data_IF_789811434055
#
_entry.id   IF_789811434055
#
_cell.length_a   1.000
_cell.length_b   1.000
_cell.length_c   1.000
_cell.angle_alpha   90.00
_cell.angle_beta   90.00
_cell.angle_gamma   90.00
#
_symmetry.space_group_name_H-M   'P 1'
#
loop_
_entity.id
_entity.type
_entity.pdbx_description
1 polymer ?
#
# COMPACT_ATOMS: atom_id res chain seq x y z
N UNK A 1 3.83 -15.79 -18.46
CA UNK A 1 3.49 -16.33 -17.05
C UNK A 1 2.78 -14.91 -16.33
N UNK A 2 1.79 -15.12 -15.29
CA UNK A 2 1.03 -13.93 -15.53
C UNK A 2 1.92 -13.30 -13.99
N UNK A 3 2.30 -11.80 -14.44
CA UNK A 3 3.15 -11.48 -13.85
C UNK A 3 2.93 -10.77 -12.17
N UNK A 4 2.08 -11.56 -11.20
CA UNK A 4 1.83 -11.15 -9.95
C UNK A 4 2.67 -10.85 -8.90
N UNK A 5 3.95 -11.58 -9.38
CA UNK A 5 4.86 -11.67 -8.03
C UNK A 5 5.46 -10.09 -7.96
N UNK A 6 5.43 -9.06 -9.32
CA UNK A 6 5.64 -8.02 -9.69
C UNK A 6 5.21 -6.64 -8.52
N UNK A 7 3.38 -7.40 -8.91
CA UNK A 7 2.08 -6.33 -8.20
C UNK A 7 2.64 -6.56 -6.68
N UNK A 8 2.81 -8.07 -6.27
CA UNK A 8 2.98 -8.53 -5.02
C UNK A 8 4.74 -7.52 -3.95
N UNK A 9 5.14 -7.40 -5.16
CA UNK A 9 6.64 -6.69 -4.86
C UNK A 9 6.29 -5.25 -4.23
N UNK A 10 5.81 -4.60 -5.00
CA UNK A 10 5.14 -3.51 -5.05
C UNK A 10 3.97 -3.23 -4.00
N UNK A 11 3.32 -4.01 -3.29
CA UNK A 11 2.74 -3.69 -2.92
C UNK A 11 3.83 -4.24 -1.33
N UNK A 12 4.47 -4.67 -1.19
CA UNK A 12 5.53 -5.18 0.04
C UNK A 12 6.13 -3.99 0.13
N UNK A 13 6.57 -3.44 -1.06
CA UNK A 13 7.74 -2.29 -1.26
C UNK A 13 6.71 -0.91 -0.43
N UNK A 14 5.85 -0.53 -0.93
CA UNK A 14 4.55 -0.09 -0.33
C UNK A 14 4.39 0.09 1.22
N UNK A 15 3.83 -1.04 1.78
CA UNK A 15 3.92 -1.59 2.98
C UNK A 15 5.22 -0.74 3.62
N UNK A 16 6.17 -1.27 3.12
CA UNK A 16 7.37 -1.04 4.27
C UNK A 16 7.64 0.70 4.39
N UNK A 17 7.90 1.12 2.87
CA UNK A 17 7.66 2.36 3.11
C UNK A 17 6.66 3.04 4.39
N UNK A 18 5.50 2.58 4.31
CA UNK A 18 4.65 3.21 5.60
C UNK A 18 5.27 3.37 6.76
N UNK A 19 5.56 1.79 6.85
CA UNK A 19 6.00 1.10 8.46
C UNK A 19 7.45 2.13 8.48
N UNK A 20 7.95 2.76 7.71
CA UNK A 20 9.43 3.32 7.88
C UNK A 20 9.11 4.73 8.32
N UNK A 21 7.78 5.35 7.29
CA UNK A 21 7.78 6.83 7.81
C UNK A 21 7.22 6.94 9.17
N UNK A 22 6.23 6.22 9.42
CA UNK A 22 5.41 6.29 10.67
C UNK A 22 6.20 5.83 12.01
N UNK A 23 7.53 5.22 11.70
CA UNK A 23 8.12 4.76 12.75
C UNK A 23 8.20 5.76 13.75
N UNK A 24 8.15 5.10 15.13
CA UNK A 24 8.18 6.04 16.28
C UNK A 24 7.44 7.39 16.71
N UNK A 25 6.47 7.66 15.29
CA UNK A 25 5.31 8.79 15.37
C UNK A 25 4.34 8.31 16.24
N UNK A 26 3.79 8.94 16.90
CA UNK A 26 2.24 8.97 17.36
C UNK A 26 0.92 9.46 16.57
N UNK A 27 -0.21 9.79 16.93
CA UNK A 27 -0.97 10.00 15.93
C UNK A 27 -0.93 11.12 15.68
N UNK A 28 -0.61 12.22 16.43
CA UNK A 28 -0.67 13.78 16.61
C UNK A 28 0.52 14.42 15.81
N UNK A 29 1.85 13.43 15.95
CA UNK A 29 2.69 13.67 15.52
C UNK A 29 2.65 13.58 13.91
N UNK A 30 2.11 12.23 13.63
CA UNK A 30 1.75 12.15 11.86
C UNK A 30 0.72 12.79 11.36
N UNK A 31 -0.52 13.26 12.08
CA UNK A 31 -1.36 14.43 11.88
C UNK A 31 -0.69 15.56 11.36
N UNK A 32 0.17 16.39 12.29
CA UNK A 32 0.81 17.06 12.20
C UNK A 32 2.05 17.30 10.94
N UNK A 33 2.26 16.11 10.78
CA UNK A 33 3.30 16.35 9.35
C UNK A 33 2.71 16.10 8.04
N UNK A 34 2.29 17.19 7.56
CA UNK A 34 1.55 17.08 5.88
C UNK A 34 2.38 16.30 4.73
N UNK A 35 3.85 16.41 5.34
CA UNK A 35 4.71 15.31 4.14
C UNK A 35 4.95 14.01 4.42
N UNK A 36 4.82 13.74 5.65
CA UNK A 36 4.26 11.79 5.79
C UNK A 36 3.20 11.21 5.52
N UNK A 37 2.15 12.60 5.84
CA UNK A 37 0.56 12.33 5.47
C UNK A 37 0.85 12.03 4.11
N UNK A 38 0.92 12.78 3.44
CA UNK A 38 1.11 12.91 1.52
C UNK A 38 1.87 11.27 1.02
N UNK A 39 2.80 11.06 1.74
CA UNK A 39 3.64 9.92 1.66
C UNK A 39 2.90 8.61 1.66
N UNK A 40 2.40 8.55 3.05
CA UNK A 40 1.65 7.65 3.41
C UNK A 40 0.69 7.13 2.25
N UNK A 41 -0.45 8.17 2.17
CA UNK A 41 -1.91 8.22 0.98
C UNK A 41 -1.18 8.14 -0.38
N UNK A 42 0.15 8.44 -0.66
CA UNK A 42 0.63 8.04 -1.73
C UNK A 42 1.05 6.54 -2.59
N UNK A 43 1.88 5.62 -0.82
CA UNK A 43 1.87 4.09 -0.81
C UNK A 43 0.62 3.75 -1.11
N UNK A 44 -0.52 4.10 -0.55
CA UNK A 44 -1.77 3.23 -0.32
C UNK A 44 -2.37 3.64 -1.57
N UNK A 45 -2.13 4.86 -2.59
CA UNK A 45 -2.65 4.08 -3.94
C UNK A 45 -1.78 2.96 -4.91
N UNK A 46 -0.57 3.22 -4.63
CA UNK A 46 -0.24 2.18 -5.12
C UNK A 46 0.03 0.84 -4.94
N UNK A 47 -0.92 0.64 -3.47
CA UNK A 47 -0.90 -1.01 -2.93
C UNK A 47 -2.79 -1.13 -3.70
N UNK A 48 -2.91 -0.32 -3.76
CA UNK A 48 -5.19 -0.23 -4.05
C UNK A 48 -4.80 -0.44 -5.77
N UNK A 49 -4.10 0.49 -6.58
CA UNK A 49 -3.60 -0.02 -7.79
C UNK A 49 -3.01 -1.85 -8.36
N UNK A 50 -1.92 -2.18 -7.45
CA UNK A 50 -1.31 -3.17 -7.42
C UNK A 50 -3.05 -4.32 -7.27
N UNK A 51 -3.63 -4.12 -6.34
CA UNK A 51 -4.54 -4.88 -5.99
C UNK A 51 -5.68 -4.95 -7.03
N UNK A 52 -6.11 -4.08 -8.31
CA UNK A 52 -7.03 -4.54 -9.21
C UNK A 52 -6.00 -5.26 -10.14
N UNK A 53 -5.29 -5.74 -10.24
CA UNK A 53 -4.35 -6.30 -11.38
C UNK A 53 -4.28 -7.97 -10.80
N UNK A 54 -4.35 -7.73 -9.40
CA UNK A 54 -4.43 -9.51 -9.02
C UNK A 54 -5.88 -10.35 -9.51
N UNK A 55 -5.24 -11.46 -9.32
CA UNK A 55 -6.63 -12.41 -10.35
C UNK A 55 -7.70 -11.98 -8.69
N UNK A 56 -8.61 -11.37 -9.34
CA UNK A 56 -9.81 -11.44 -8.36
C UNK A 56 -10.40 -12.98 -8.18
N UNK A 57 -10.59 -13.34 -7.08
CA UNK A 57 -11.61 -15.14 -7.03
C UNK A 57 -12.90 -14.15 -7.49
N UNK A 58 -13.21 -14.32 -8.74
CA UNK A 58 -14.68 -14.36 -9.30
C UNK A 58 -15.52 -15.25 -8.36
N UNK A 59 -16.58 -14.22 -7.64
CA UNK A 59 -17.64 -15.46 -7.01
C UNK A 59 -18.03 -16.07 -8.59
N UNK A 60 -17.65 -17.16 -8.72
CA UNK A 60 -17.73 -18.59 -9.10
C UNK A 60 -18.66 -19.37 -7.98
N UNK A 61 -19.51 -19.65 -8.07
CA UNK A 61 -20.55 -20.44 -7.74
C UNK A 61 -20.86 -20.87 -5.82
N UNK A 62 -22.09 -20.15 -5.50
CA UNK A 62 -23.06 -20.86 -4.85
C UNK A 62 -24.13 -21.35 -5.69
#
# INVERSE_FOLDING_TARGET
MRDYKLYLDDILEAIQRIEEYTSGMDFEDFAGNRLVVDAVVRNLEIIGESCRVLPQENEEGF
#
